data_IF_153128269490
#
_entry.id   IF_153128269490
#
_cell.length_a   1.000
_cell.length_b   1.000
_cell.length_c   1.000
_cell.angle_alpha   90.00
_cell.angle_beta   90.00
_cell.angle_gamma   90.00
#
_symmetry.space_group_name_H-M   'P 1'
#
loop_
_entity.id
_entity.type
_entity.pdbx_description
1 polymer ?
#
# COMPACT_ATOMS: atom_id res chain seq x y z
N UNK A 1 8.18 -14.84 1.10
CA UNK A 1 6.92 -14.15 0.95
C UNK A 1 6.97 -13.10 0.34
N UNK A 2 6.07 -12.53 -0.69
CA UNK A 2 6.04 -11.40 -1.36
C UNK A 2 5.38 -10.20 -1.23
N UNK A 3 6.24 -8.99 -0.93
CA UNK A 3 5.15 -7.49 -0.15
C UNK A 3 5.18 -6.84 -0.96
N UNK A 4 4.36 -5.97 -1.20
CA UNK A 4 4.22 -4.89 -2.22
C UNK A 4 4.29 -3.75 -1.52
N UNK A 5 5.51 -2.82 -1.91
CA UNK A 5 6.04 -2.12 -1.28
C UNK A 5 6.09 -0.80 -1.94
N UNK A 6 4.79 0.12 -0.97
CA UNK A 6 4.84 1.63 -1.15
C UNK A 6 5.90 2.27 -1.41
N UNK A 7 5.80 2.59 -3.04
CA UNK A 7 7.29 3.76 -3.43
C UNK A 7 7.38 4.86 -3.70
N UNK A 8 5.64 5.48 -3.79
CA UNK A 8 5.63 6.86 -3.17
C UNK A 8 4.39 7.28 -2.95
N UNK A 9 3.89 8.53 -2.77
CA UNK A 9 3.04 8.64 -1.41
C UNK A 9 2.16 8.70 -2.36
N UNK A 10 0.54 7.84 -1.59
CA UNK A 10 -0.30 7.39 -2.24
C UNK A 10 -1.53 8.02 -1.89
N UNK A 11 -2.56 8.94 -2.06
CA UNK A 11 -3.57 9.42 -1.64
C UNK A 11 -4.38 9.14 -2.19
N UNK A 12 -5.80 9.19 -0.65
CA UNK A 12 -7.33 8.85 -0.98
C UNK A 12 -7.75 9.99 -0.48
N UNK A 13 -8.69 10.68 -0.86
CA UNK A 13 -9.48 11.69 0.00
C UNK A 13 -11.20 12.05 -0.39
N UNK A 14 -11.81 12.40 0.66
CA UNK A 14 -13.20 13.06 0.33
C UNK A 14 -13.53 14.21 1.46
N UNK A 15 -12.98 14.84 0.44
CA UNK A 15 -12.85 16.53 1.03
C UNK A 15 -14.13 17.03 1.78
N UNK A 16 -15.29 16.75 0.98
CA UNK A 16 -16.76 17.48 2.01
C UNK A 16 -16.91 15.99 3.04
N UNK A 17 -16.29 14.93 3.00
CA UNK A 17 -16.43 14.14 4.48
C UNK A 17 -15.61 14.49 5.23
N UNK A 18 -14.63 14.98 5.05
CA UNK A 18 -13.18 15.28 5.75
C UNK A 18 -12.15 14.02 5.90
N UNK A 19 -12.30 12.75 4.96
CA UNK A 19 -12.10 12.02 5.26
C UNK A 19 -10.42 11.75 4.07
N UNK A 20 -9.19 11.44 4.62
CA UNK A 20 -8.27 11.08 4.15
C UNK A 20 -7.21 10.19 4.78
N UNK A 21 -6.78 8.98 3.46
CA UNK A 21 -6.01 7.88 3.70
C UNK A 21 -5.01 8.28 2.50
N UNK A 22 -3.29 8.14 3.72
CA UNK A 22 -2.30 8.59 2.77
C UNK A 22 -1.31 7.41 3.10
N UNK A 23 -1.08 6.49 1.61
CA UNK A 23 0.31 5.42 2.19
C UNK A 23 1.26 6.17 1.78
N UNK A 24 2.59 6.07 2.57
CA UNK A 24 4.06 6.45 2.61
C UNK A 24 4.86 5.47 2.42
N UNK A 25 5.86 5.60 1.78
CA UNK A 25 7.31 4.85 1.76
C UNK A 25 7.77 4.55 2.43
N UNK A 26 7.60 3.49 3.25
CA UNK A 26 8.37 2.81 4.46
C UNK A 26 8.87 1.16 4.11
N UNK A 27 10.02 0.92 5.24
CA UNK A 27 10.25 -0.45 5.11
C UNK A 27 9.55 -1.38 5.76
N UNK A 28 8.91 -1.08 6.71
CA UNK A 28 8.17 -1.63 7.44
C UNK A 28 6.40 -1.47 7.85
N UNK A 29 5.48 -2.25 7.40
CA UNK A 29 3.75 -2.26 7.90
C UNK A 29 3.55 -1.04 9.04
N UNK A 30 3.16 -0.40 9.10
CA UNK A 30 2.48 1.09 10.10
C UNK A 30 1.12 1.30 9.76
N UNK A 31 0.26 1.67 10.45
CA UNK A 31 -0.94 2.26 10.44
C UNK A 31 -1.38 3.16 11.87
N UNK A 32 -1.18 4.41 11.40
CA UNK A 32 -1.99 5.46 12.04
C UNK A 32 -3.60 6.19 11.93
N UNK A 33 -3.90 5.66 12.75
CA UNK A 33 -5.69 6.49 12.75
C UNK A 33 -6.03 7.18 13.37
N UNK A 34 -6.55 8.57 13.19
CA UNK A 34 -6.98 9.73 13.41
C UNK A 34 -8.74 9.53 13.29
N UNK A 35 -9.26 9.44 14.49
CA UNK A 35 -10.96 10.04 14.17
C UNK A 35 -11.45 11.01 15.18
N UNK A 36 -12.17 11.65 14.62
CA UNK A 36 -13.29 12.54 15.26
C UNK A 36 -14.50 12.36 15.01
N UNK A 37 -15.30 12.18 15.72
CA UNK A 37 -16.90 11.40 15.84
C UNK A 37 -17.50 13.06 15.99
N UNK A 38 -17.20 13.88 16.30
CA UNK A 38 -17.83 15.06 16.85
C UNK A 38 -18.90 15.35 18.15
N UNK A 39 -18.18 13.91 19.03
CA UNK A 39 -18.90 13.28 20.29
C UNK A 39 -18.60 14.22 21.18
N UNK A 40 -18.82 14.29 22.28
CA UNK A 40 -18.61 14.67 23.19
C UNK A 40 -17.88 13.74 24.32
N UNK A 41 -18.55 12.71 24.26
CA UNK A 41 -18.28 11.01 24.94
C UNK A 41 -17.16 10.77 24.51
N UNK A 42 -16.75 10.59 23.23
CA UNK A 42 -15.56 10.29 22.74
C UNK A 42 -14.57 10.88 22.11
N UNK A 43 -14.98 12.29 21.55
CA UNK A 43 -14.38 13.03 21.36
C UNK A 43 -13.05 13.45 19.86
N UNK A 44 -12.38 13.29 20.05
CA UNK A 44 -11.22 13.02 18.77
C UNK A 44 -10.32 12.09 19.42
N UNK A 45 -9.84 10.92 18.63
CA UNK A 45 -8.85 9.96 19.21
C UNK A 45 -8.26 9.26 18.43
N UNK A 46 -7.07 8.87 18.54
CA UNK A 46 -5.85 8.64 18.12
C UNK A 46 -5.39 6.96 18.34
N UNK A 47 -5.17 6.19 17.36
CA UNK A 47 -4.46 5.20 17.46
C UNK A 47 -3.25 4.78 16.77
N UNK A 48 -1.98 3.91 16.63
CA UNK A 48 -1.04 3.48 15.96
C UNK A 48 -0.85 2.01 16.16
N UNK A 49 -0.52 1.65 15.59
CA UNK A 49 0.39 0.27 15.34
C UNK A 49 1.58 0.49 14.54
N UNK A 50 2.45 0.18 15.23
CA UNK A 50 3.82 0.54 14.50
C UNK A 50 4.51 -0.88 13.51
N UNK A 51 4.00 -2.05 14.56
CA UNK A 51 4.71 -3.53 14.20
C UNK A 51 3.78 -4.32 14.15
N UNK A 52 3.12 -5.60 13.32
CA UNK A 52 2.25 -6.30 13.30
C UNK A 52 2.41 -7.46 14.58
N UNK A 53 3.08 -7.70 15.16
CA UNK A 53 3.70 -8.31 16.02
C UNK A 53 2.62 -7.59 17.15
N UNK A 54 2.79 -6.67 17.81
CA UNK A 54 1.73 -5.92 18.80
C UNK A 54 0.60 -5.86 18.38
N UNK A 55 -0.04 -6.71 17.05
CA UNK A 55 -2.22 -6.68 17.05
C UNK A 55 -2.06 -7.32 17.67
N UNK A 56 -2.22 -8.64 18.59
CA UNK A 56 -2.61 -9.42 19.14
C UNK A 56 -3.11 -9.11 20.16
N UNK A 57 -2.31 -8.03 21.02
CA UNK A 57 -2.17 -7.22 22.07
C UNK A 57 -3.16 -5.89 22.49
N UNK A 58 -2.63 -4.98 21.41
CA UNK A 58 -2.79 -3.59 21.22
C UNK A 58 -4.22 -3.46 20.54
N UNK A 59 -4.38 -4.43 19.33
CA UNK A 59 -5.72 -3.89 18.33
C UNK A 59 -6.93 -4.82 18.34
N UNK A 60 -6.43 -6.46 18.58
CA UNK A 60 -7.23 -7.69 18.55
C UNK A 60 -8.49 -7.60 19.44
N UNK A 61 -8.17 -7.08 21.16
CA UNK A 61 -8.99 -7.14 21.89
C UNK A 61 -10.27 -6.12 21.68
N UNK A 62 -9.94 -5.28 20.46
CA UNK A 62 -10.70 -3.86 21.13
C UNK A 62 -12.13 -4.35 20.33
N UNK A 63 -13.29 -3.97 21.04
CA UNK A 63 -14.82 -3.84 20.25
C UNK A 63 -15.53 -3.02 19.63
N UNK A 64 -16.14 -3.73 18.46
CA UNK A 64 -16.72 -2.46 17.77
C UNK A 64 -17.80 -1.48 18.46
N UNK A 65 -18.39 -0.50 18.25
CA UNK A 65 -19.03 0.42 18.30
C UNK A 65 -20.23 1.37 17.76
N UNK A 66 -21.01 1.74 18.91
CA UNK A 66 -22.18 2.17 17.96
C UNK A 66 -22.79 3.33 18.61
N UNK A 67 -23.46 4.29 17.85
CA UNK A 67 -24.28 5.58 19.17
C UNK A 67 -25.39 5.16 19.27
N UNK A 68 -26.09 5.26 20.14
CA UNK A 68 -27.56 4.60 20.75
C UNK A 68 -29.08 5.62 19.64
N UNK A 69 -28.34 6.40 19.28
CA UNK A 69 -29.30 7.27 17.63
C UNK A 69 -29.34 6.12 16.51
N UNK A 70 -28.22 5.64 16.70
CA UNK A 70 -27.47 4.85 15.08
C UNK A 70 -28.46 3.65 15.40
N UNK A 71 -28.55 3.11 16.97
CA UNK A 71 -29.22 1.33 16.68
C UNK A 71 -30.22 1.23 17.04
N UNK A 72 -31.30 1.89 16.81
CA UNK A 72 -32.74 1.77 16.63
C UNK A 72 -33.15 1.29 15.23
N UNK A 73 -32.49 2.21 13.93
CA UNK A 73 -32.55 1.64 12.59
C UNK A 73 -32.28 0.56 12.35
N UNK A 74 -30.90 -0.09 12.99
CA UNK A 74 -30.69 -1.08 12.88
C UNK A 74 -30.95 -1.97 13.68
N UNK A 75 -32.10 -1.93 15.02
CA UNK A 75 -33.01 -3.00 15.42
C UNK A 75 -34.29 -2.95 14.36
N UNK A 76 -34.51 -2.05 13.79
CA UNK A 76 -36.03 -1.85 13.29
C UNK A 76 -35.95 -2.66 12.08
N UNK A 77 -34.90 -2.75 11.71
CA UNK A 77 -34.32 -3.20 10.05
C UNK A 77 -33.38 -5.28 10.02
N UNK A 78 -33.63 -5.16 11.38
CA UNK A 78 -33.21 -6.65 12.16
C UNK A 78 -31.44 -6.72 11.70
N UNK A 79 -31.09 -5.99 11.38
CA UNK A 79 -29.94 -5.63 11.18
C UNK A 79 -28.27 -6.31 12.52
N UNK A 80 -28.59 -6.02 13.88
CA UNK A 80 -28.25 -6.74 14.74
C UNK A 80 -28.47 -8.57 14.57
N UNK A 81 -27.47 -8.56 13.86
CA UNK A 81 -27.11 -10.66 13.95
C UNK A 81 -26.22 -10.87 14.60
N UNK A 82 -25.96 -10.84 16.00
CA UNK A 82 -25.25 -11.26 16.99
C UNK A 82 -24.34 -9.96 17.88
N UNK A 83 -24.52 -8.85 17.39
CA UNK A 83 -24.53 -7.62 18.56
C UNK A 83 -24.99 -7.76 19.70
N UNK A 84 -23.93 -7.94 20.83
CA UNK A 84 -24.64 -7.86 22.26
C UNK A 84 -23.61 -6.77 23.15
N UNK A 85 -24.14 -6.19 24.19
CA UNK A 85 -23.62 -5.53 25.22
C UNK A 85 -22.66 -5.87 25.70
N UNK A 86 -22.11 -7.22 25.85
CA UNK A 86 -20.77 -7.56 25.85
C UNK A 86 -19.59 -7.25 24.93
N UNK A 87 -19.97 -7.29 23.22
CA UNK A 87 -19.16 -7.64 22.37
C UNK A 87 -19.08 -6.48 21.46
N UNK A 88 -20.15 -5.02 21.67
CA UNK A 88 -20.28 -3.95 21.26
C UNK A 88 -20.10 -2.25 22.64
N UNK A 89 -19.76 -1.67 22.15
CA UNK A 89 -19.77 -0.43 22.79
C UNK A 89 -20.78 0.65 22.34
N UNK A 90 -22.08 0.47 22.99
CA UNK A 90 -22.99 1.85 23.27
C UNK A 90 -22.83 2.92 23.95
N UNK A 91 -22.50 4.20 22.67
CA UNK A 91 -22.22 5.44 22.70
C UNK A 91 -22.98 5.94 23.53
N UNK A 92 -23.93 6.86 24.17
CA UNK A 92 -24.98 7.63 24.75
C UNK A 92 -24.83 8.86 25.26
N UNK A 93 -24.73 10.06 24.11
CA UNK A 93 -24.50 11.19 24.21
C UNK A 93 -25.80 12.25 24.98
N UNK A 94 -26.69 11.82 24.95
CA UNK A 94 -27.52 12.14 25.76
C UNK A 94 -28.37 11.64 26.76
N UNK A 95 -29.27 12.05 27.81
CA UNK A 95 -29.78 11.55 28.82
C UNK A 95 -31.11 10.67 28.62
N UNK A 96 -30.85 9.15 28.69
CA UNK A 96 -32.01 8.91 28.39
C UNK A 96 -32.80 8.01 29.54
N UNK A 97 -34.20 8.04 29.11
CA UNK A 97 -35.51 7.97 30.29
C UNK A 97 -35.05 6.43 30.53
N UNK A 98 -36.54 6.15 32.03
CA UNK A 98 -36.24 4.72 31.95
C UNK A 98 -36.93 3.86 31.66
N UNK A 99 -37.53 4.40 30.57
CA UNK A 99 -38.68 3.50 29.99
C UNK A 99 -37.81 3.39 28.90
N UNK A 100 -36.59 3.95 28.26
CA UNK A 100 -35.98 3.65 26.86
C UNK A 100 -35.08 2.97 27.65
N UNK A 101 -34.33 2.62 28.68
CA UNK A 101 -33.60 1.84 29.46
C UNK A 101 -34.07 0.28 29.61
N UNK A 102 -35.58 0.38 29.83
CA UNK A 102 -36.25 -0.55 29.93
C UNK A 102 -36.53 -1.44 28.67
N UNK A 103 -36.69 -0.52 28.00
CA UNK A 103 -37.14 -1.17 26.13
C UNK A 103 -35.62 -1.81 26.25
N UNK A 104 -34.20 -1.40 26.17
CA UNK A 104 -32.68 -1.34 25.79
C UNK A 104 -32.78 -3.04 26.42
N UNK A 105 -33.19 -3.48 27.84
CA UNK A 105 -33.19 -4.07 28.85
C UNK A 105 -33.87 -5.09 27.81
N UNK A 106 -35.10 -4.99 27.48
CA UNK A 106 -35.30 -6.14 26.65
C UNK A 106 -35.60 -6.90 25.65
N UNK A 107 -34.23 -5.98 24.74
CA UNK A 107 -33.91 -6.21 23.33
C UNK A 107 -33.23 -6.58 23.19
N UNK A 108 -31.74 -6.44 24.44
CA UNK A 108 -30.72 -7.16 24.58
C UNK A 108 -30.66 -8.36 25.74
N UNK A 109 -31.41 -8.69 26.30
CA UNK A 109 -32.05 -9.58 26.98
C UNK A 109 -31.45 -9.56 28.53
N UNK A 110 -30.87 -8.09 28.45
CA UNK A 110 -29.90 -7.70 30.04
C UNK A 110 -30.77 -7.16 30.75
N UNK A 111 -30.55 -7.64 32.15
CA UNK A 111 -31.46 -6.89 33.58
C UNK A 111 -29.86 -5.67 33.68
N UNK A 112 -31.17 -4.99 34.43
CA UNK A 112 -30.23 -3.44 35.18
C UNK A 112 -29.20 -2.76 33.79
N UNK A 113 -29.88 -2.15 32.84
CA UNK A 113 -28.98 -2.00 31.69
C UNK A 113 -29.24 -0.14 32.40
N UNK A 114 -27.85 0.64 32.64
CA UNK A 114 -27.54 1.59 33.08
C UNK A 114 -26.85 2.21 32.14
N UNK A 115 -26.95 3.54 32.30
CA UNK A 115 -25.65 4.71 31.59
C UNK A 115 -24.79 4.88 32.36
N UNK A 116 -23.51 4.99 32.30
CA UNK A 116 -22.02 5.35 33.64
C UNK A 116 -21.38 5.84 32.22
N UNK A 117 -20.71 7.13 32.61
CA UNK A 117 -19.50 7.82 31.72
C UNK A 117 -20.16 8.34 30.17
N UNK A 118 -21.37 7.83 29.63
CA UNK A 118 -21.80 8.04 28.36
C UNK A 118 -21.68 6.67 27.44
N UNK A 119 -21.60 5.16 28.68
CA UNK A 119 -21.33 4.22 28.02
C UNK A 119 -23.04 3.84 28.51
N UNK A 120 -23.43 2.53 27.78
CA UNK A 120 -24.77 1.45 28.36
C UNK A 120 -24.05 0.82 28.61
N UNK A 121 -24.99 -0.15 30.05
CA UNK A 121 -24.73 -0.99 30.65
C UNK A 121 -22.99 -1.37 31.20
N UNK A 122 -23.11 -0.05 31.93
CA UNK A 122 -21.40 0.07 33.17
C UNK A 122 -20.13 -0.68 32.53
N UNK A 123 -20.15 -0.32 31.02
CA UNK A 123 -19.16 -0.84 30.56
C UNK A 123 -17.80 -0.21 30.90
N UNK A 124 -16.70 -1.23 30.86
CA UNK A 124 -15.32 -0.76 31.13
C UNK A 124 -14.67 -0.72 29.66
N UNK A 125 -14.19 0.21 29.35
CA UNK A 125 -13.40 0.23 27.69
C UNK A 125 -12.10 -0.75 28.51
N UNK A 126 -11.68 -1.45 27.39
CA UNK A 126 -10.34 -2.26 27.31
C UNK A 126 -9.07 -1.03 27.06
N UNK A 127 -9.00 0.14 26.59
CA UNK A 127 -8.40 1.23 26.49
C UNK A 127 -8.83 2.38 26.26
N UNK A 128 -8.12 3.31 26.93
CA UNK A 128 -8.56 4.74 26.69
C UNK A 128 -9.08 5.37 25.09
N UNK A 129 -8.72 4.34 24.28
CA UNK A 129 -8.72 5.06 23.08
C UNK A 129 -9.62 3.92 22.18
N UNK A 130 -10.42 2.73 22.77
CA UNK A 130 -10.63 1.40 22.43
C UNK A 130 -11.24 1.89 21.01
N UNK A 131 -12.31 2.97 20.80
CA UNK A 131 -12.93 3.14 19.68
C UNK A 131 -12.48 3.59 18.37
N UNK A 132 -10.95 4.47 18.66
CA UNK A 132 -10.49 4.40 17.42
C UNK A 132 -8.95 3.40 17.33
N UNK A 133 -8.68 2.77 18.27
CA UNK A 133 -8.46 0.97 18.06
C UNK A 133 -9.13 0.26 16.74
N UNK A 134 -10.61 0.24 17.35
CA UNK A 134 -11.25 -0.61 16.62
C UNK A 134 -10.85 0.00 14.98
N UNK A 135 -11.28 1.73 14.81
CA UNK A 135 -11.20 1.59 13.39
C UNK A 135 -9.85 1.67 12.71
N UNK A 136 -8.41 1.52 13.61
CA UNK A 136 -7.60 0.63 13.01
C UNK A 136 -7.44 -0.80 12.84
N UNK A 137 -8.38 -1.24 13.64
CA UNK A 137 -8.47 -2.74 13.41
C UNK A 137 -9.20 -3.14 11.83
N UNK A 138 -10.25 -2.23 12.01
CA UNK A 138 -10.72 -2.24 10.19
C UNK A 138 -10.03 -2.08 9.32
N UNK A 139 -9.54 -0.99 8.87
CA UNK A 139 -8.35 0.01 8.30
C UNK A 139 -7.67 -1.63 7.84
N UNK A 140 -7.04 -2.23 8.96
CA UNK A 140 -6.40 -3.31 8.91
C UNK A 140 -6.98 -4.33 7.66
N UNK A 141 -8.31 -5.30 8.35
CA UNK A 141 -9.04 -5.69 7.72
C UNK A 141 -9.38 -5.26 6.47
N UNK A 142 -9.72 -4.26 6.18
CA UNK A 142 -10.37 -3.70 4.70
C UNK A 142 -8.78 -3.81 3.79
N UNK A 143 -7.88 -3.89 4.49
CA UNK A 143 -6.60 -3.42 3.35
C UNK A 143 -6.36 -5.05 3.36
N UNK A 144 -6.42 -6.09 3.79
CA UNK A 144 -6.53 -7.31 3.65
C UNK A 144 -7.38 -7.83 2.19
N UNK A 145 -8.09 -7.07 2.42
CA UNK A 145 -8.94 -7.58 0.77
C UNK A 145 -7.94 -7.21 -0.14
N UNK A 146 -6.42 -6.39 0.04
CA UNK A 146 -5.39 -6.68 -1.48
C UNK A 146 -5.13 -8.04 -1.65
N UNK A 147 -4.91 -8.79 -0.65
CA UNK A 147 -4.58 -10.17 -1.38
C UNK A 147 -3.14 -10.35 -0.91
N UNK A 148 -2.35 -8.92 -0.92
CA UNK A 148 -0.76 -8.88 -0.96
C UNK A 148 -0.26 -8.30 0.58
N UNK A 149 0.64 -8.74 1.46
CA UNK A 149 1.25 -8.20 2.20
C UNK A 149 1.38 -6.78 1.59
N UNK A 150 1.73 -5.48 2.97
CA UNK A 150 2.24 -4.10 2.13
C UNK A 150 3.39 -3.92 3.19
N UNK A 151 4.30 -2.95 2.55
CA UNK A 151 5.06 -2.55 3.48
C UNK A 151 5.08 -0.96 3.03
N UNK A 152 4.77 0.13 4.27
CA UNK A 152 4.28 1.04 3.83
C UNK A 152 3.47 1.71 5.06
N UNK A 153 3.97 2.79 5.71
CA UNK A 153 3.28 3.45 6.37
C UNK A 153 2.14 3.91 5.88
N UNK A 154 0.90 3.75 6.58
CA UNK A 154 -0.61 4.38 6.66
C UNK A 154 -0.84 5.05 7.05
N UNK A 155 -1.45 6.36 6.70
CA UNK A 155 -2.06 7.38 7.95
C UNK A 155 -3.77 7.48 7.29
N UNK A 156 -4.45 7.55 8.21
CA UNK A 156 -5.69 7.44 8.29
C UNK A 156 -6.17 8.45 8.63
N UNK A 157 -7.28 9.57 8.47
CA UNK A 157 -8.00 10.72 9.03
C UNK A 157 -9.41 10.19 8.66
N UNK A 158 -10.46 9.80 9.55
CA UNK A 158 -11.93 9.67 9.72
C UNK A 158 -12.02 8.64 8.81
N UNK A 159 -11.03 6.78 8.92
CA UNK A 159 -11.51 5.79 8.02
C UNK A 159 -12.95 5.48 8.59
N UNK A 160 -13.52 4.55 7.14
CA UNK A 160 -14.53 3.93 7.20
C UNK A 160 -14.14 2.89 6.22
N UNK A 161 -15.37 1.54 6.54
CA UNK A 161 -14.94 0.42 5.50
C UNK A 161 -14.95 1.15 4.03
N UNK A 162 -16.02 2.18 3.21
CA UNK A 162 -16.29 2.38 1.98
C UNK A 162 -15.16 3.45 1.51
N UNK A 163 -14.56 4.13 2.16
CA UNK A 163 -12.99 4.87 1.95
C UNK A 163 -11.86 3.61 2.13
N UNK A 164 -11.55 2.85 3.37
CA UNK A 164 -10.68 1.75 3.23
C UNK A 164 -10.67 0.93 1.91
N UNK A 165 -11.77 0.68 2.03
CA UNK A 165 -12.71 -0.41 0.23
C UNK A 165 -11.69 0.25 -0.50
N UNK A 166 -12.65 1.52 -1.09
CA UNK A 166 -11.68 2.22 -2.40
C UNK A 166 -10.14 2.63 -2.47
N UNK A 167 -9.65 2.91 -1.51
CA UNK A 167 -8.09 2.67 -0.99
C UNK A 167 -7.51 1.39 -1.46
N UNK A 168 -7.51 0.10 -0.97
CA UNK A 168 -7.25 -0.78 -1.21
C UNK A 168 -7.18 -1.21 -2.50
N UNK A 169 -8.42 -0.61 -3.12
CA UNK A 169 -8.78 -0.98 -4.98
C UNK A 169 -7.77 -0.07 -5.35
N UNK A 170 -7.65 1.02 -4.97
CA UNK A 170 -6.36 1.78 -5.54
C UNK A 170 -4.67 1.26 -5.67
N UNK A 171 -4.29 0.54 -4.14
CA UNK A 171 -3.29 0.05 -3.80
C UNK A 171 -3.21 -1.39 -4.61
N UNK A 172 -4.45 -2.72 -4.83
CA UNK A 172 -4.47 -3.46 -5.77
C UNK A 172 -4.35 -3.21 -6.82
N UNK A 173 -5.04 -1.98 -8.20
CA UNK A 173 -5.08 -1.37 -8.69
C UNK A 173 -3.17 -1.15 -9.36
N UNK A 174 -2.60 -0.43 -8.66
CA UNK A 174 -0.68 -0.30 -8.45
C UNK A 174 -0.11 -1.62 -8.81
N UNK A 175 -0.52 -2.69 -7.91
CA UNK A 175 0.11 -4.00 -7.68
C UNK A 175 -0.18 -4.44 -9.10
N UNK A 176 -1.35 -4.34 -9.35
CA UNK A 176 -1.85 -4.98 -11.06
C UNK A 176 -1.10 -4.10 -12.16
N UNK A 177 -0.90 -2.82 -12.04
CA UNK A 177 0.08 -2.20 -13.08
C UNK A 177 1.62 -2.72 -13.12
N UNK A 178 1.70 -2.71 -11.87
CA UNK A 178 3.69 -2.68 -11.02
C UNK A 178 4.47 -3.95 -11.20
N UNK A 179 3.82 -4.83 -11.27
CA UNK A 179 4.17 -6.06 -10.53
C UNK A 179 5.32 -5.66 -9.14
N UNK A 180 5.54 -6.31 -8.13
CA UNK A 180 6.63 -6.12 -6.89
C UNK A 180 7.90 -5.64 -8.03
N UNK A 181 8.10 -4.33 -8.42
CA UNK A 181 9.31 -3.34 -8.69
C UNK A 181 10.05 -3.40 -7.36
N UNK A 182 11.31 -4.18 -6.87
CA UNK A 182 12.46 -4.13 -5.87
C UNK A 182 12.36 -2.28 -5.86
N UNK A 183 12.62 -1.45 -5.44
CA UNK A 183 12.84 -0.06 -5.42
C UNK A 183 14.59 -0.18 -5.02
N UNK A 184 15.22 -0.19 -5.99
CA UNK A 184 16.69 0.04 -5.90
C UNK A 184 17.03 1.44 -5.84
N UNK A 185 17.01 2.34 -4.47
CA UNK A 185 17.85 3.45 -4.77
C UNK A 185 19.33 3.31 -5.32
N UNK A 186 19.52 3.26 -6.39
CA UNK A 186 20.81 3.45 -6.87
C UNK A 186 21.05 4.67 -7.02
N UNK A 187 22.69 4.93 -6.53
CA UNK A 187 23.33 6.26 -6.80
C UNK A 187 23.94 6.18 -8.11
N UNK A 188 23.19 6.98 -8.97
CA UNK A 188 23.99 7.34 -10.39
C UNK A 188 25.18 7.10 -10.60
N UNK A 189 26.02 7.80 -9.33
CA UNK A 189 27.65 8.29 -9.03
C UNK A 189 28.43 6.98 -8.20
N UNK A 190 27.43 6.46 -7.72
CA UNK A 190 28.64 4.93 -7.64
C UNK A 190 29.27 4.36 -8.72
N UNK A 191 30.66 3.55 -7.63
CA UNK A 191 31.10 3.06 -8.58
C UNK A 191 30.16 1.65 -9.10
N UNK A 192 30.05 1.51 -10.78
CA UNK A 192 29.20 0.51 -11.04
C UNK A 192 29.59 -1.09 -10.65
N UNK A 193 28.91 -1.88 -10.11
CA UNK A 193 28.94 -3.32 -10.55
C UNK A 193 29.82 -3.70 -11.67
N UNK A 194 29.66 -3.29 -12.37
CA UNK A 194 29.94 -4.24 -13.92
C UNK A 194 29.73 -1.99 -14.58
N UNK A 195 31.87 -2.11 -15.36
CA UNK A 195 31.91 -1.13 -16.42
C UNK A 195 31.81 -1.79 -17.69
N UNK A 196 31.92 -0.47 -18.61
CA UNK A 196 31.90 -1.11 -19.76
C UNK A 196 32.64 -2.19 -20.38
N UNK A 197 33.48 -2.44 -20.60
CA UNK A 197 34.65 -3.15 -20.37
C UNK A 197 34.48 -4.97 -19.94
N UNK A 198 34.12 -4.64 -18.08
CA UNK A 198 32.86 -5.51 -17.94
C UNK A 198 32.23 -6.57 -18.57
N UNK A 199 31.43 -5.72 -19.67
CA UNK A 199 29.88 -5.41 -19.92
C UNK A 199 30.46 -6.51 -21.65
N UNK A 200 31.32 -5.99 -22.38
CA UNK A 200 32.18 -6.23 -23.05
C UNK A 200 32.33 -7.57 -23.13
N UNK A 201 32.92 -8.38 -21.99
CA UNK A 201 33.25 -9.79 -22.14
C UNK A 201 32.00 -10.48 -22.01
N UNK A 202 30.80 -10.44 -21.03
CA UNK A 202 29.69 -10.90 -21.04
C UNK A 202 28.81 -10.87 -22.46
N UNK A 203 28.91 -9.74 -23.14
CA UNK A 203 27.54 -9.23 -23.97
C UNK A 203 28.12 -9.43 -25.25
N UNK A 204 27.86 -10.27 -26.53
CA UNK A 204 29.06 -10.08 -28.22
C UNK A 204 28.46 -8.55 -28.65
N UNK A 205 27.43 -7.27 -28.36
CA UNK A 205 27.31 -6.72 -29.10
C UNK A 205 28.42 -5.45 -28.22
N UNK A 206 28.15 -4.48 -29.38
CA UNK A 206 29.68 -3.77 -29.65
C UNK A 206 28.66 -2.58 -30.22
N UNK A 207 29.28 -1.18 -29.76
CA UNK A 207 29.06 0.21 -30.69
C UNK A 207 28.75 0.06 -32.26
N UNK A 208 27.11 0.19 -32.44
CA UNK A 208 26.69 1.63 -31.75
C UNK A 208 25.79 0.80 -31.09
N UNK A 209 25.15 -0.75 -31.08
CA UNK A 209 24.36 -1.67 -30.86
C UNK A 209 24.82 -1.94 -29.24
N UNK A 210 25.82 -1.50 -28.24
CA UNK A 210 25.91 -2.06 -27.14
C UNK A 210 24.87 -0.50 -26.25
N UNK A 211 24.24 -1.14 -25.49
CA UNK A 211 23.10 -0.26 -25.01
C UNK A 211 22.87 0.10 -23.49
N UNK A 212 23.90 -0.50 -23.22
CA UNK A 212 24.29 -0.97 -21.68
C UNK A 212 25.78 -0.39 -20.90
N UNK A 213 25.72 0.73 -20.54
CA UNK A 213 26.89 1.68 -20.15
C UNK A 213 27.72 1.08 -18.87
N UNK A 214 26.65 0.63 -17.58
CA UNK A 214 26.91 0.36 -17.24
C UNK A 214 26.23 -0.58 -16.04
N UNK A 215 26.16 -1.51 -15.26
CA UNK A 215 25.61 -1.88 -14.21
C UNK A 215 25.94 -2.09 -12.92
N UNK A 216 24.48 -1.49 -12.46
CA UNK A 216 24.83 -0.88 -10.48
C UNK A 216 24.21 -1.86 -9.70
N UNK A 217 23.48 -2.94 -10.03
CA UNK A 217 22.78 -4.01 -9.45
C UNK A 217 22.89 -5.20 -10.07
N UNK A 218 22.89 -6.59 -9.12
CA UNK A 218 22.94 -7.82 -9.82
C UNK A 218 22.82 -8.71 -8.96
N UNK A 219 21.39 -9.16 -8.48
CA UNK A 219 21.23 -10.41 -8.07
C UNK A 219 20.83 -11.80 -8.70
N UNK A 220 19.66 -12.72 -7.98
CA UNK A 220 19.42 -13.87 -8.59
C UNK A 220 18.53 -14.09 -9.18
N UNK A 221 17.86 -12.33 -9.40
CA UNK A 221 16.75 -12.19 -9.91
C UNK A 221 16.75 -11.17 -10.54
N UNK A 222 17.38 -9.79 -10.16
CA UNK A 222 17.53 -8.79 -10.72
C UNK A 222 18.76 -7.66 -10.96
N UNK A 223 18.65 -7.40 -12.37
CA UNK A 223 19.55 -6.49 -12.47
C UNK A 223 19.44 -5.00 -13.07
N UNK A 224 19.93 -4.12 -12.58
CA UNK A 224 19.93 -2.67 -12.78
C UNK A 224 21.43 -1.94 -13.26
N UNK A 225 20.83 -2.18 -14.82
CA UNK A 225 21.64 -1.51 -15.47
C UNK A 225 21.35 0.34 -15.76
N UNK A 226 22.30 0.84 -16.33
CA UNK A 226 22.26 2.17 -16.88
C UNK A 226 22.71 2.76 -18.19
N UNK A 227 21.68 3.41 -19.05
CA UNK A 227 22.27 4.10 -20.65
C UNK A 227 22.28 5.18 -20.45
N UNK A 228 23.47 5.72 -20.97
CA UNK A 228 23.53 7.10 -20.51
C UNK A 228 22.92 7.69 -22.59
N UNK A 229 21.87 8.58 -22.58
CA UNK A 229 21.51 8.75 -23.81
C UNK A 229 22.00 10.02 -23.74
N UNK A 230 22.82 10.19 -24.66
CA UNK A 230 22.83 11.98 -25.54
C UNK A 230 22.84 12.27 -26.58
N UNK A 231 23.22 13.57 -27.21
CA UNK A 231 22.65 13.64 -28.76
C UNK A 231 23.84 13.00 -29.67
N UNK A 232 25.04 12.61 -29.47
CA UNK A 232 25.81 11.57 -30.04
C UNK A 232 25.32 10.36 -29.95
N UNK A 233 24.38 9.78 -29.74
CA UNK A 233 24.01 8.67 -30.28
C UNK A 233 23.33 8.93 -31.96
N UNK A 234 23.74 8.00 -32.93
CA UNK A 234 23.96 7.73 -34.01
C UNK A 234 22.27 7.71 -34.60
N UNK A 235 21.24 6.99 -33.60
CA UNK A 235 20.15 6.92 -34.00
C UNK A 235 19.02 8.33 -34.11
N UNK A 236 19.75 9.34 -33.44
CA UNK A 236 19.38 10.63 -33.36
C UNK A 236 19.85 11.62 -34.95
N UNK A 237 20.41 11.02 -35.53
CA UNK A 237 20.24 11.54 -37.54
C UNK A 237 19.34 11.11 -37.85
N UNK A 238 18.55 10.49 -37.55
CA UNK A 238 17.44 10.53 -38.27
C UNK A 238 15.90 10.28 -37.06
N UNK A 239 15.88 9.92 -36.26
CA UNK A 239 14.56 9.95 -35.07
C UNK A 239 14.90 10.34 -34.25
N UNK A 240 14.28 11.97 -34.33
CA UNK A 240 14.23 12.45 -35.51
C UNK A 240 15.07 13.88 -35.36
N UNK A 241 15.23 14.57 -36.59
CA UNK A 241 15.90 15.39 -36.69
C UNK A 241 15.67 16.61 -35.77
N UNK A 242 14.62 17.30 -36.22
CA UNK A 242 14.36 18.51 -35.33
C UNK A 242 13.43 18.00 -34.10
N UNK A 243 13.23 16.46 -33.33
CA UNK A 243 12.85 16.14 -32.61
C UNK A 243 13.24 14.95 -31.88
N UNK A 244 14.65 14.77 -31.46
CA UNK A 244 15.48 13.88 -31.17
C UNK A 244 14.55 12.66 -30.14
N UNK A 245 14.41 11.61 -30.65
CA UNK A 245 13.77 10.59 -29.68
C UNK A 245 14.35 9.60 -29.65
N UNK A 246 14.95 8.86 -28.43
CA UNK A 246 15.30 7.22 -28.74
C UNK A 246 14.28 6.23 -29.12
N UNK A 247 14.41 5.70 -30.37
CA UNK A 247 13.90 4.67 -30.78
C UNK A 247 13.15 3.66 -29.69
N UNK A 248 11.98 3.47 -29.68
CA UNK A 248 11.41 2.76 -28.38
C UNK A 248 11.70 1.07 -28.36
N UNK A 249 12.43 0.53 -29.70
CA UNK A 249 12.79 -0.62 -29.71
C UNK A 249 14.02 -0.62 -29.54
N UNK A 250 14.69 -0.07 -29.29
CA UNK A 250 16.00 0.25 -28.70
C UNK A 250 16.30 0.55 -27.21
N UNK A 251 14.70 0.75 -26.74
CA UNK A 251 14.78 1.01 -25.25
C UNK A 251 14.51 -0.43 -25.05
N UNK A 252 13.66 -1.71 -25.61
CA UNK A 252 13.48 -2.87 -25.40
C UNK A 252 14.69 -3.53 -25.45
N UNK A 253 15.43 -3.06 -26.68
CA UNK A 253 16.76 -3.96 -26.97
C UNK A 253 18.04 -3.79 -25.94
N UNK A 254 17.74 -2.37 -25.15
CA UNK A 254 18.93 -2.20 -23.86
C UNK A 254 18.40 -2.70 -22.85
N UNK A 255 16.89 -2.96 -22.47
CA UNK A 255 16.78 -3.70 -21.35
C UNK A 255 16.97 -4.98 -21.63
N UNK A 256 16.88 -5.56 -22.74
CA UNK A 256 17.13 -6.77 -23.43
C UNK A 256 18.63 -7.70 -23.04
N UNK A 257 19.20 -6.52 -23.27
CA UNK A 257 20.85 -6.73 -23.07
C UNK A 257 20.91 -6.38 -21.63
N UNK A 258 20.18 -6.04 -20.60
CA UNK A 258 20.81 -6.30 -19.28
C UNK A 258 20.70 -7.82 -18.64
N UNK A 259 19.18 -7.94 -19.25
CA UNK A 259 18.47 -9.25 -19.36
C UNK A 259 19.43 -10.32 -19.68
N UNK A 260 19.87 -10.45 -21.03
CA UNK A 260 21.00 -11.19 -20.97
C UNK A 260 22.29 -10.97 -19.83
N UNK A 261 22.34 -10.02 -19.67
CA UNK A 261 23.54 -10.29 -18.05
C UNK A 261 23.11 -10.87 -16.86
N UNK A 262 21.97 -10.54 -16.83
CA UNK A 262 21.54 -11.48 -15.73
C UNK A 262 21.71 -12.96 -15.78
N UNK A 263 20.97 -13.54 -16.94
CA UNK A 263 21.09 -14.79 -17.73
C UNK A 263 22.38 -15.69 -17.65
N UNK A 264 23.10 -14.74 -17.88
CA UNK A 264 24.50 -14.87 -18.20
C UNK A 264 25.51 -15.09 -17.18
N UNK A 265 25.32 -13.66 -16.04
CA UNK A 265 25.39 -14.34 -14.80
C UNK A 265 25.72 -15.38 -14.11
N UNK A 266 24.70 -16.01 -14.44
CA UNK A 266 24.39 -17.96 -13.69
C UNK A 266 24.81 -18.66 -13.99
N UNK A 267 25.68 -18.64 -15.61
CA UNK A 267 26.54 -19.64 -15.80
C UNK A 267 28.07 -19.62 -15.67
N UNK A 268 28.41 -20.79 -15.76
CA UNK A 268 29.93 -20.24 -15.00
C UNK A 268 30.66 -20.40 -16.05
N UNK A 269 30.50 -20.07 -17.53
CA UNK A 269 31.45 -19.94 -19.05
C UNK A 269 30.43 -19.05 -19.77
N UNK A 270 30.44 -17.84 -19.38
CA UNK A 270 29.11 -16.87 -19.86
C UNK A 270 29.90 -16.90 -21.65
N UNK A 271 31.10 -17.08 -21.62
CA UNK A 271 31.54 -16.32 -23.02
C UNK A 271 31.27 -17.29 -24.30
N UNK A 272 30.99 -18.64 -23.65
CA UNK A 272 30.48 -19.74 -24.12
C UNK A 272 28.71 -19.58 -25.01
N UNK A 273 27.48 -18.64 -24.21
CA UNK A 273 26.70 -18.60 -24.67
C UNK A 273 26.34 -17.35 -24.99
N UNK A 274 25.25 -17.46 -25.71
CA UNK A 274 24.39 -16.74 -26.44
C UNK A 274 22.99 -16.63 -25.74
N UNK A 275 22.27 -15.55 -25.70
CA UNK A 275 20.91 -15.47 -25.53
C UNK A 275 20.19 -14.43 -26.62
N UNK A 276 19.33 -14.77 -26.61
CA UNK A 276 17.83 -15.23 -28.14
C UNK A 276 16.69 -14.39 -27.61
N UNK A 277 15.99 -13.49 -28.02
CA UNK A 277 14.56 -13.45 -27.66
C UNK A 277 13.84 -14.18 -28.81
N UNK A 278 12.55 -15.18 -27.76
CA UNK A 278 11.81 -16.11 -28.99
C UNK A 278 10.55 -15.35 -29.05
N UNK A 279 10.38 -14.49 -28.09
CA UNK A 279 8.73 -13.04 -27.96
C UNK A 279 9.11 -11.78 -27.20
N UNK A 280 8.40 -11.01 -27.62
CA UNK A 280 8.31 -9.48 -26.79
C UNK A 280 6.50 -9.76 -26.96
N UNK A 281 6.18 -9.55 -25.95
CA UNK A 281 4.54 -9.24 -25.28
C UNK A 281 4.85 -7.66 -24.10
N UNK A 282 3.31 -7.36 -24.87
CA UNK A 282 3.10 -6.03 -23.65
C UNK A 282 3.43 -4.96 -23.75
N UNK A 283 4.56 -4.78 -24.40
CA UNK A 283 5.20 -3.63 -24.65
C UNK A 283 4.49 -2.33 -24.64
N UNK A 284 4.50 -1.22 -23.73
CA UNK A 284 3.80 -0.22 -23.56
C UNK A 284 5.21 1.06 -23.65
N UNK A 285 5.11 1.75 -24.18
CA UNK A 285 5.74 3.10 -23.98
C UNK A 285 4.86 4.44 -23.42
N UNK A 286 4.79 5.18 -22.59
CA UNK A 286 4.65 5.66 -22.01
C UNK A 286 5.22 7.52 -21.94
N UNK A 287 5.97 7.51 -21.89
CA UNK A 287 7.49 8.54 -21.89
C UNK A 287 8.36 8.30 -23.08
N UNK A 288 8.57 9.27 -23.25
CA UNK A 288 9.63 9.96 -24.68
C UNK A 288 11.12 9.70 -22.80
N UNK A 289 12.09 8.74 -24.27
CA UNK A 289 13.57 8.83 -23.65
C UNK A 289 13.95 10.12 -24.41
N UNK A 290 14.68 10.79 -24.24
CA UNK A 290 15.48 12.11 -24.96
C UNK A 290 16.61 12.28 -24.18
N UNK A 291 17.67 12.90 -25.08
CA UNK A 291 19.39 13.35 -24.81
C UNK A 291 19.31 13.95 -23.73
#
# INVERSE_FOLDING_TARGET
RVYFHITEKTVYSIPERGVEIVAYPDDEFSVNVNVDFNSKIIGNQYARLDRMEDFAEQIAPCRTFVFLHELEPLINNNLIKGGDLDNAIVIVENRISDEELDRLSKIFDKRDVQVNEGYLNNLRLRFPNEPSRHKLLDMIGDLALIGQRIRGRIVAYKPGHAANTEFAKMIRKEIKRGGTRPMFRIDPAAKPLYDINQIKRLLPHRPPFLLVDKVMHLDSEHVVGFKNVTMNEPFFVGHFPDEPVMPGVLIVEAMAQCGGILALSSVPDPENYSTYFLKIDGVKFRDKVVP
#
